data_IF_466857888972
#
_entry.id   IF_466857888972
#
_cell.length_a   1.000
_cell.length_b   1.000
_cell.length_c   1.000
_cell.angle_alpha   90.00
_cell.angle_beta   90.00
_cell.angle_gamma   90.00
#
_symmetry.space_group_name_H-M   'P 1'
#
loop_
_entity.id
_entity.type
_entity.pdbx_description
1 polymer ?
#
# COMPACT_ATOMS: atom_id res chain seq x y z
N UNK A 1 -3.81 27.11 -2.21
CA UNK A 1 -2.84 26.61 -2.01
C UNK A 1 -1.96 25.19 -2.04
N UNK A 2 -2.39 24.16 -2.60
CA UNK A 2 -1.85 23.20 -2.96
C UNK A 2 -0.23 23.49 -4.37
N UNK A 3 -0.77 24.40 -5.08
CA UNK A 3 0.24 24.86 -5.99
C UNK A 3 1.32 25.90 -5.36
N UNK A 4 1.57 26.60 -5.00
CA UNK A 4 2.40 27.72 -4.08
C UNK A 4 3.44 26.86 -3.49
N UNK A 5 2.34 25.70 -2.73
CA UNK A 5 3.26 24.19 -2.02
C UNK A 5 4.28 23.50 -3.40
N UNK A 6 3.75 23.60 -4.01
CA UNK A 6 4.69 22.97 -5.22
C UNK A 6 5.79 23.72 -6.19
N UNK A 7 5.24 24.76 -6.33
CA UNK A 7 6.57 26.09 -6.78
C UNK A 7 7.37 25.86 -5.59
N UNK A 8 7.25 26.26 -4.17
CA UNK A 8 8.01 26.50 -3.19
C UNK A 8 8.96 25.04 -2.99
N UNK A 9 8.74 23.94 -3.46
CA UNK A 9 8.97 22.34 -3.56
C UNK A 9 10.29 22.52 -4.52
N UNK A 10 9.62 22.98 -6.06
CA UNK A 10 10.50 22.57 -7.06
C UNK A 10 12.01 24.14 -6.53
N UNK A 11 11.24 25.15 -6.23
CA UNK A 11 12.15 26.43 -6.06
C UNK A 11 12.91 26.20 -5.34
N UNK A 12 12.70 25.51 -4.07
CA UNK A 12 13.91 25.12 -3.15
C UNK A 12 15.34 23.82 -3.52
N UNK A 13 14.25 22.86 -4.21
CA UNK A 13 15.17 21.77 -4.98
C UNK A 13 15.72 22.72 -5.99
N UNK A 14 16.12 23.48 -7.15
CA UNK A 14 16.64 24.29 -7.63
C UNK A 14 17.77 24.33 -7.09
N UNK A 15 17.49 25.73 -5.91
CA UNK A 15 18.48 26.15 -5.23
C UNK A 15 19.51 25.51 -4.53
N UNK A 16 19.02 23.99 -3.90
CA UNK A 16 20.16 22.85 -3.67
C UNK A 16 20.72 22.46 -4.46
N UNK A 17 19.97 22.43 -5.97
CA UNK A 17 21.04 21.70 -6.80
C UNK A 17 21.79 22.26 -7.24
N UNK A 18 21.69 24.17 -7.32
CA UNK A 18 22.66 24.75 -7.90
C UNK A 18 23.91 24.76 -6.97
N UNK A 19 23.53 25.10 -5.52
CA UNK A 19 24.73 24.91 -3.98
C UNK A 19 25.27 23.78 -4.14
N UNK A 20 24.86 22.84 -4.51
CA UNK A 20 25.76 21.82 -4.50
C UNK A 20 26.52 21.61 -5.89
N UNK A 21 26.16 22.12 -6.64
CA UNK A 21 26.88 22.05 -8.45
C UNK A 21 26.84 21.04 -8.98
N UNK A 22 26.45 19.40 -8.14
CA UNK A 22 27.01 18.23 -8.76
C UNK A 22 25.82 17.53 -8.62
N UNK A 23 25.85 16.73 -10.59
CA UNK A 23 24.57 16.41 -10.59
C UNK A 23 24.46 14.90 -9.93
N UNK A 24 25.47 14.42 -9.44
CA UNK A 24 25.75 12.94 -8.78
C UNK A 24 25.31 12.94 -7.28
N UNK A 25 25.35 14.42 -6.43
CA UNK A 25 24.89 14.70 -5.28
C UNK A 25 22.99 15.30 -5.38
N UNK A 26 22.75 16.01 -5.98
CA UNK A 26 21.93 16.28 -6.67
C UNK A 26 21.48 17.00 -8.02
N UNK A 27 20.55 16.59 -8.90
CA UNK A 27 20.01 16.71 -10.56
C UNK A 27 19.57 17.79 -10.62
N UNK A 28 19.32 18.48 -10.77
CA UNK A 28 18.11 19.62 -11.43
C UNK A 28 16.88 19.22 -11.98
N UNK A 29 15.39 19.86 -11.38
CA UNK A 29 14.45 19.57 -11.62
C UNK A 29 14.23 19.45 -13.08
N UNK A 30 15.09 19.96 -13.81
CA UNK A 30 14.71 19.94 -15.67
C UNK A 30 15.23 18.77 -16.09
N UNK A 31 16.52 18.37 -15.50
CA UNK A 31 17.30 17.20 -15.86
C UNK A 31 16.34 16.10 -15.84
N UNK A 32 16.12 16.14 -14.08
CA UNK A 32 15.26 14.71 -13.27
C UNK A 32 13.56 15.04 -14.39
N UNK A 33 13.27 16.14 -14.90
CA UNK A 33 11.73 15.71 -15.96
C UNK A 33 12.33 15.11 -17.10
N UNK A 34 13.32 15.64 -17.61
CA UNK A 34 13.47 14.98 -19.14
C UNK A 34 14.19 13.33 -19.15
N UNK A 35 14.70 13.26 -17.71
CA UNK A 35 14.93 11.69 -17.37
C UNK A 35 13.94 10.78 -17.48
N UNK A 36 12.87 11.14 -16.54
CA UNK A 36 11.60 11.12 -16.81
C UNK A 36 10.60 10.84 -17.55
N UNK A 37 10.82 11.27 -18.82
CA UNK A 37 9.54 11.29 -19.87
C UNK A 37 10.80 10.92 -20.73
N UNK A 38 12.25 10.56 -20.78
CA UNK A 38 13.21 9.39 -21.31
C UNK A 38 12.50 8.10 -21.02
N UNK A 39 12.13 7.54 -19.67
CA UNK A 39 12.03 6.54 -18.89
C UNK A 39 10.37 6.25 -19.51
N UNK A 40 9.65 7.02 -19.99
CA UNK A 40 7.98 6.31 -20.88
C UNK A 40 8.34 6.14 -22.57
N UNK A 41 9.56 6.10 -22.71
CA UNK A 41 9.82 6.10 -23.86
C UNK A 41 10.56 4.88 -24.16
N UNK A 42 11.04 4.05 -23.21
CA UNK A 42 11.89 2.85 -22.70
C UNK A 42 11.38 1.76 -23.15
N UNK A 43 11.83 0.70 -24.26
CA UNK A 43 11.03 -0.57 -24.49
C UNK A 43 10.80 -1.04 -23.16
N UNK A 44 11.51 -1.41 -22.07
CA UNK A 44 11.34 -1.83 -20.90
C UNK A 44 10.68 -1.20 -19.50
N UNK A 45 10.03 0.14 -20.21
CA UNK A 45 9.42 0.68 -18.96
C UNK A 45 8.00 -0.07 -18.58
N UNK A 46 6.97 -0.57 -19.56
CA UNK A 46 5.78 -1.28 -19.65
C UNK A 46 6.44 -2.34 -18.49
N UNK A 47 7.02 -3.30 -18.93
CA UNK A 47 7.49 -4.26 -18.29
C UNK A 47 8.29 -4.25 -16.96
N UNK A 48 9.04 -3.62 -16.54
CA UNK A 48 9.08 -3.02 -15.50
C UNK A 48 7.98 -2.34 -14.58
N UNK A 49 7.26 -1.54 -14.88
CA UNK A 49 5.68 -1.09 -14.09
C UNK A 49 5.10 -1.85 -13.83
N UNK A 50 4.87 -2.48 -15.31
CA UNK A 50 3.72 -3.68 -14.87
C UNK A 50 4.65 -5.14 -14.00
N UNK A 51 5.10 -5.43 -13.71
CA UNK A 51 6.02 -6.09 -13.07
C UNK A 51 5.10 -6.11 -11.39
N UNK A 52 6.08 -4.66 -11.35
CA UNK A 52 5.98 -4.22 -10.07
C UNK A 52 4.58 -3.88 -9.88
N UNK A 53 3.52 -3.40 -10.66
CA UNK A 53 1.78 -3.45 -9.89
C UNK A 53 1.54 -4.91 -9.77
N UNK A 54 1.87 -5.88 -10.80
CA UNK A 54 1.42 -7.05 -10.81
C UNK A 54 1.68 -7.71 -9.51
N UNK A 55 2.81 -7.74 -9.28
CA UNK A 55 3.54 -7.84 -7.45
C UNK A 55 2.55 -7.02 -6.18
N UNK A 56 2.06 -5.97 -6.49
CA UNK A 56 1.29 -4.89 -5.79
C UNK A 56 0.34 -5.34 -5.51
N UNK A 57 -0.56 -5.81 -6.73
CA UNK A 57 -1.86 -6.36 -6.62
C UNK A 57 -2.04 -7.95 -6.09
N UNK A 58 -1.00 -8.65 -6.31
CA UNK A 58 -1.34 -10.10 -5.97
C UNK A 58 -0.90 -10.21 -4.09
N UNK A 59 -0.02 -9.22 -4.03
CA UNK A 59 0.11 -9.09 -2.49
C UNK A 59 -1.11 -9.04 -1.88
N UNK A 60 -1.84 -7.41 -2.11
CA UNK A 60 -2.81 -6.99 -1.75
C UNK A 60 -4.02 -7.79 -2.16
N UNK A 61 -4.03 -8.31 -2.69
CA UNK A 61 -5.24 -9.34 -3.03
C UNK A 61 -5.40 -10.72 -1.91
N UNK A 62 -4.44 -10.89 -1.79
CA UNK A 62 -3.67 -12.31 -0.90
C UNK A 62 -4.28 -11.87 0.63
N UNK A 63 -3.77 -10.60 1.04
CA UNK A 63 -4.03 -9.83 2.01
C UNK A 63 -4.99 -9.54 2.41
N UNK A 64 -5.80 -8.97 1.32
CA UNK A 64 -7.17 -8.76 1.72
C UNK A 64 -8.30 -9.79 2.43
N UNK A 65 -8.17 -10.71 0.93
CA UNK A 65 -8.89 -11.79 1.59
C UNK A 65 -8.55 -12.25 3.22
N UNK A 66 -7.03 -12.99 3.53
CA UNK A 66 -6.38 -13.45 4.69
C UNK A 66 -7.08 -12.05 5.83
N UNK A 67 -6.71 -10.84 5.53
CA UNK A 67 -6.64 -10.02 6.81
C UNK A 67 -8.38 -9.78 6.99
N UNK A 68 -9.37 -9.99 5.51
CA UNK A 68 -11.28 -10.31 5.64
C UNK A 68 -11.52 -10.87 6.61
N UNK A 69 -11.02 -12.47 6.01
CA UNK A 69 -11.22 -13.63 7.18
C UNK A 69 -10.91 -12.94 8.38
N UNK A 70 -9.40 -13.02 8.67
CA UNK A 70 -8.96 -13.02 10.48
C UNK A 70 -9.80 -11.64 10.84
N UNK A 71 -9.61 -10.90 10.58
CA UNK A 71 -10.71 -9.75 10.90
C UNK A 71 -11.73 -9.59 11.20
N UNK A 72 -12.88 -10.63 10.62
CA UNK A 72 -14.49 -11.59 10.86
C UNK A 72 -13.88 -12.00 11.84
N UNK A 73 -13.26 -12.99 12.02
CA UNK A 73 -12.81 -13.95 13.13
C UNK A 73 -12.82 -13.18 14.36
N UNK A 74 -12.06 -12.25 14.50
CA UNK A 74 -11.14 -11.58 15.60
C UNK A 74 -12.57 -10.49 15.96
N UNK A 75 -13.05 -10.06 15.30
CA UNK A 75 -14.44 -9.08 15.15
C UNK A 75 -15.54 -9.62 15.59
N UNK A 76 -15.93 -10.79 15.69
CA UNK A 76 -17.07 -11.70 15.94
C UNK A 76 -16.74 -12.25 17.45
N UNK A 77 -14.87 -12.98 17.38
CA UNK A 77 -14.42 -13.60 18.77
C UNK A 77 -13.79 -13.19 19.71
N UNK A 78 -13.98 -12.62 20.68
CA UNK A 78 -12.78 -11.97 21.51
C UNK A 78 -11.67 -13.10 21.78
N UNK A 79 -11.71 -14.29 22.18
CA UNK A 79 -10.50 -14.94 22.00
C UNK A 79 -9.66 -15.12 20.53
N UNK A 80 -10.22 -15.05 19.57
CA UNK A 80 -9.50 -15.32 18.34
C UNK A 80 -8.86 -13.70 17.78
N UNK A 81 -9.34 -12.61 18.53
CA UNK A 81 -8.84 -11.28 18.64
C UNK A 81 -7.49 -11.30 19.48
N UNK A 82 -7.70 -11.80 20.81
CA UNK A 82 -6.76 -11.57 21.86
C UNK A 82 -5.46 -12.53 21.48
N UNK A 83 -6.03 -13.73 20.92
CA UNK A 83 -4.82 -14.68 20.03
C UNK A 83 -3.52 -13.71 18.89
N UNK A 84 -4.88 -13.05 17.85
CA UNK A 84 -3.99 -12.61 16.57
C UNK A 84 -3.75 -10.92 17.03
N UNK A 85 -3.99 -10.78 18.36
CA UNK A 85 -3.65 -9.05 18.23
C UNK A 85 -2.03 -9.39 18.82
N UNK A 86 -1.58 -9.88 19.73
CA UNK A 86 -0.20 -9.87 19.61
C UNK A 86 0.92 -10.82 18.41
N UNK A 87 0.73 -11.03 17.42
CA UNK A 87 0.48 -11.17 16.15
C UNK A 87 0.88 -10.50 15.17
N UNK A 88 -0.40 -9.46 15.29
CA UNK A 88 -0.23 -8.68 14.02
C UNK A 88 0.62 -7.65 14.91
N UNK A 89 0.35 -7.22 16.47
CA UNK A 89 1.66 -6.35 16.49
C UNK A 89 3.11 -6.45 16.71
N UNK A 90 3.53 -7.87 16.76
CA UNK A 90 4.84 -8.66 16.30
C UNK A 90 5.48 -7.73 14.95
N UNK A 91 4.24 -8.20 13.82
CA UNK A 91 4.38 -7.97 12.56
C UNK A 91 4.69 -6.69 12.02
N UNK A 92 4.06 -5.69 12.92
CA UNK A 92 3.89 -4.16 12.54
C UNK A 92 5.69 -3.83 13.01
N UNK A 93 5.64 -4.41 14.18
CA UNK A 93 7.10 -3.72 14.77
C UNK A 93 8.33 -4.40 14.33
N UNK A 94 8.50 -5.26 13.79
CA UNK A 94 9.94 -6.19 13.34
C UNK A 94 9.82 -4.77 12.07
N UNK A 95 11.48 -4.69 11.86
CA UNK A 95 11.86 -4.11 10.51
C UNK A 95 11.55 -4.78 9.26
N UNK A 96 11.09 -4.07 8.35
CA UNK A 96 11.08 -4.86 7.25
C UNK A 96 11.86 -5.17 5.90
N UNK A 97 13.64 -4.75 6.76
CA UNK A 97 14.44 -4.87 6.00
C UNK A 97 15.07 -6.63 6.70
N UNK A 98 14.82 -6.54 8.17
CA UNK A 98 14.98 -7.96 8.74
C UNK A 98 14.58 -8.97 7.99
N UNK A 99 13.04 -8.68 7.54
CA UNK A 99 11.89 -9.65 7.12
C UNK A 99 12.81 -10.43 6.16
N UNK A 100 12.43 -9.19 4.68
CA UNK A 100 13.17 -9.33 3.34
C UNK A 100 14.60 -10.50 3.34
N UNK A 101 15.68 -9.57 4.42
CA UNK A 101 16.58 -10.76 4.23
C UNK A 101 16.00 -12.48 5.31
N UNK A 102 15.35 -12.83 5.81
CA UNK A 102 15.26 -13.68 6.12
C UNK A 102 14.54 -14.06 4.82
N UNK A 103 13.56 -13.68 4.42
CA UNK A 103 12.58 -14.37 3.28
C UNK A 103 13.64 -14.46 1.66
N UNK A 104 14.74 -14.36 1.69
CA UNK A 104 15.75 -13.95 0.77
C UNK A 104 16.05 -15.44 0.92
N UNK A 105 15.95 -16.41 2.49
CA UNK A 105 16.94 -17.82 2.37
C UNK A 105 15.41 -18.83 1.93
N UNK A 106 14.72 -18.25 1.87
CA UNK A 106 13.50 -19.23 1.26
C UNK A 106 12.74 -19.19 0.43
N UNK A 107 13.03 -17.95 0.08
CA UNK A 107 12.22 -17.78 -1.35
C UNK A 107 12.71 -17.04 -2.26
N UNK A 108 12.51 -16.75 -3.69
CA UNK A 108 13.09 -16.59 -4.94
C UNK A 108 12.99 -14.80 -5.16
N UNK A 109 13.75 -14.11 -5.26
CA UNK A 109 13.91 -13.18 -5.59
C UNK A 109 12.93 -12.18 -6.60
N UNK A 110 12.12 -12.92 -6.91
CA UNK A 110 10.58 -12.21 -7.87
C UNK A 110 9.59 -12.65 -6.72
N UNK A 111 9.68 -13.57 -5.74
CA UNK A 111 8.83 -13.63 -4.88
C UNK A 111 8.64 -12.62 -3.44
N UNK A 112 9.65 -12.31 -3.26
CA UNK A 112 10.43 -12.20 -1.89
C UNK A 112 9.09 -10.49 -2.04
N UNK A 113 8.91 -9.50 -2.51
CA UNK A 113 8.18 -8.29 -3.03
C UNK A 113 6.86 -8.37 -2.30
N UNK A 114 6.34 -9.66 -3.52
CA UNK A 114 5.25 -10.11 -2.56
C UNK A 114 4.67 -10.54 -1.87
N UNK A 115 5.65 -11.27 -0.65
CA UNK A 115 5.48 -11.80 0.40
C UNK A 115 5.78 -10.58 1.19
N UNK A 116 6.49 -9.71 1.49
CA UNK A 116 6.24 -8.99 2.27
C UNK A 116 5.34 -7.77 1.89
N UNK A 117 5.03 -7.47 0.66
CA UNK A 117 3.82 -6.54 0.58
C UNK A 117 2.57 -7.21 1.63
N UNK A 118 2.55 -8.59 1.02
CA UNK A 118 1.43 -9.07 2.04
C UNK A 118 1.90 -9.58 3.55
N UNK A 119 2.68 -9.46 3.80
CA UNK A 119 2.66 -9.45 5.20
C UNK A 119 2.67 -8.22 5.58
N UNK A 120 2.69 -7.42 5.26
CA UNK A 120 2.66 -5.68 6.02
C UNK A 120 1.24 -4.94 5.21
N UNK A 121 0.49 -5.95 4.39
CA UNK A 121 -0.69 -5.45 4.55
C UNK A 121 -1.92 -5.72 4.87
N UNK A 122 -1.47 -6.91 5.38
CA UNK A 122 -2.34 -8.39 6.19
C UNK A 122 -2.86 -7.20 7.53
N UNK A 123 -1.84 -6.64 8.38
CA UNK A 123 -2.74 -6.38 9.42
C UNK A 123 -3.37 -5.03 9.48
N UNK A 124 -3.26 -4.80 8.59
CA UNK A 124 -4.25 -3.23 8.58
C UNK A 124 -6.08 -3.28 8.17
N UNK A 125 -5.20 -4.58 6.93
CA UNK A 125 -6.73 -4.94 6.38
C UNK A 125 -7.60 -5.62 7.88
N UNK A 126 -7.02 -6.44 8.62
CA UNK A 126 -7.21 -7.65 9.26
C UNK A 126 -7.70 -6.69 10.75
N UNK A 127 -7.48 -5.08 11.39
CA UNK A 127 -7.80 -4.33 12.32
C UNK A 127 -9.03 -3.70 11.79
N UNK A 128 -8.97 -3.26 11.17
CA UNK A 128 -9.65 -2.41 10.14
C UNK A 128 -11.11 -3.09 10.25
N UNK A 129 -10.88 -4.71 9.49
CA UNK A 129 -12.58 -5.27 9.91
C UNK A 129 -13.09 -5.93 11.30
N UNK A 130 -11.86 -5.95 11.96
CA UNK A 130 -12.03 -6.56 13.40
C UNK A 130 -12.76 -5.18 14.01
N UNK A 131 -12.53 -3.98 14.13
CA UNK A 131 -12.87 -2.72 14.79
C UNK A 131 -13.79 -2.62 13.71
N UNK A 132 -14.12 -2.77 12.70
CA UNK A 132 -15.78 -2.16 12.43
C UNK A 132 -16.96 -3.26 12.78
N UNK A 133 -16.42 -4.44 13.02
CA UNK A 133 -16.85 -5.30 13.63
C UNK A 133 -17.90 -4.79 14.52
N UNK A 134 -16.48 -4.61 15.37
CA UNK A 134 -17.17 -4.07 16.87
C UNK A 134 -17.45 -2.72 16.91
N UNK A 135 -17.60 -1.96 16.18
CA UNK A 135 -18.22 -0.51 16.11
C UNK A 135 -20.06 -0.60 15.55
N UNK A 136 -20.51 -1.91 15.07
CA UNK A 136 -21.64 -2.15 15.27
C UNK A 136 -22.66 -1.94 16.54
N UNK A 137 -23.40 -0.84 16.38
CA UNK A 137 -24.37 -0.62 17.56
C UNK A 137 -25.21 -1.71 18.09
N UNK A 138 -24.79 -2.32 19.25
CA UNK A 138 -25.46 -3.54 19.80
C UNK A 138 -27.13 -3.19 19.85
N UNK A 139 -27.31 -1.93 20.29
CA UNK A 139 -29.03 -1.64 20.81
C UNK A 139 -29.80 -2.25 19.77
N UNK A 140 -28.88 -1.54 18.33
CA UNK A 140 -29.78 -1.84 17.19
C UNK A 140 -29.77 -3.69 16.84
N UNK A 141 -28.87 -3.97 16.80
CA UNK A 141 -28.94 -5.82 17.16
C UNK A 141 -29.58 -6.43 17.73
N UNK A 142 -29.46 -6.10 19.37
CA UNK A 142 -30.80 -6.35 20.50
C UNK A 142 -32.30 -5.90 19.87
N UNK A 143 -33.03 -4.91 19.07
CA UNK A 143 -33.40 -4.13 18.78
C UNK A 143 -34.33 -5.38 17.66
N UNK A 144 -33.11 -5.86 16.37
CA UNK A 144 -33.33 -6.24 15.20
C UNK A 144 -33.89 -7.71 15.59
N UNK A 145 -33.18 -8.75 16.97
CA UNK A 145 -33.18 -9.51 17.42
C UNK A 145 -34.58 -10.03 17.80
N UNK A 146 -35.17 -8.78 19.02
CA UNK A 146 -36.28 -8.65 19.69
C UNK A 146 -37.45 -8.35 18.78
N UNK A 147 -37.35 -8.13 17.27
CA UNK A 147 -37.96 -8.19 16.35
C UNK A 147 -38.44 -8.89 15.25
N UNK A 148 -37.59 -10.17 16.48
CA UNK A 148 -37.49 -12.21 15.65
C UNK A 148 -36.98 -11.46 13.89
N UNK A 149 -36.12 -10.22 13.67
CA UNK A 149 -35.33 -10.05 12.51
C UNK A 149 -34.64 -11.27 11.93
N UNK A 150 -34.56 -12.42 10.78
CA UNK A 150 -33.54 -13.47 10.59
C UNK A 150 -32.16 -12.88 10.66
N UNK A 151 -31.18 -13.89 10.93
CA UNK A 151 -29.99 -13.67 11.33
C UNK A 151 -29.28 -12.76 10.13
N UNK A 152 -29.24 -14.24 8.84
CA UNK A 152 -28.86 -13.75 7.55
C UNK A 152 -29.37 -11.61 6.87
N UNK A 153 -30.40 -11.79 7.14
CA UNK A 153 -31.00 -10.09 7.07
C UNK A 153 -30.55 -8.94 8.29
N UNK A 154 -30.21 -9.48 9.44
CA UNK A 154 -29.20 -8.58 10.24
C UNK A 154 -27.68 -8.14 9.80
N UNK A 155 -27.06 -9.54 9.52
CA UNK A 155 -25.80 -9.38 8.52
C UNK A 155 -25.80 -8.42 7.18
N UNK A 156 -26.75 -8.62 6.52
CA UNK A 156 -26.95 -8.31 5.33
C UNK A 156 -27.07 -6.54 5.12
N UNK A 157 -28.77 -6.07 6.21
CA UNK A 157 -28.80 -5.05 6.23
C UNK A 157 -27.97 -3.72 7.75
N UNK A 158 -27.85 -4.19 8.62
CA UNK A 158 -26.91 -4.08 9.68
C UNK A 158 -25.61 -4.07 9.03
N UNK A 159 -24.84 -4.86 9.99
CA UNK A 159 -23.44 -5.53 9.28
C UNK A 159 -22.70 -4.79 8.40
N UNK A 160 -22.92 -5.77 6.95
CA UNK A 160 -22.28 -5.20 5.83
C UNK A 160 -22.25 -3.39 5.56
N UNK A 161 -23.20 -3.04 5.79
CA UNK A 161 -23.53 -1.82 5.46
C UNK A 161 -22.50 -0.68 6.61
N UNK A 162 -22.46 -1.09 7.42
CA UNK A 162 -21.24 -0.78 8.81
C UNK A 162 -20.26 -0.86 8.86
N UNK A 163 -19.80 -2.19 8.46
CA UNK A 163 -18.41 -2.48 8.14
C UNK A 163 -17.89 -1.89 6.82
N UNK A 164 -18.45 -1.83 5.94
CA UNK A 164 -17.69 -1.56 4.49
C UNK A 164 -16.89 -0.03 4.51
N UNK A 165 -17.69 1.03 5.22
CA UNK A 165 -16.29 1.69 5.16
C UNK A 165 -15.11 1.42 6.10
N UNK A 166 -15.14 0.68 6.79
CA UNK A 166 -13.88 0.49 7.66
C UNK A 166 -12.66 -0.54 6.62
N UNK A 167 -13.68 -1.40 6.14
CA UNK A 167 -13.33 -2.73 5.08
C UNK A 167 -12.47 -1.50 3.89
N UNK A 168 -13.03 -0.31 3.20
CA UNK A 168 -12.42 0.23 2.63
C UNK A 168 -11.32 0.88 2.85
N UNK A 169 -11.14 1.85 4.13
CA UNK A 169 -10.30 2.35 4.96
C UNK A 169 -9.28 1.85 5.34
N UNK A 170 -9.29 0.48 5.43
CA UNK A 170 -8.74 -0.59 5.70
C UNK A 170 -7.73 -1.25 4.38
N UNK A 171 -7.90 -1.12 2.89
CA UNK A 171 -7.84 -1.48 2.01
C UNK A 171 -6.75 -0.68 1.51
N UNK A 172 -7.59 1.09 1.82
CA UNK A 172 -7.07 2.11 1.32
C UNK A 172 -5.26 1.82 1.84
N UNK A 173 -5.13 2.31 3.44
CA UNK A 173 -4.25 2.18 4.27
C UNK A 173 -3.10 1.22 3.83
N UNK A 174 -3.68 -0.09 3.13
CA UNK A 174 -3.04 -1.15 3.31
C UNK A 174 -2.19 -1.28 1.95
N UNK A 175 -2.83 -0.77 1.34
CA UNK A 175 -2.39 -0.49 -0.25
C UNK A 175 -1.43 0.92 -0.46
N UNK A 176 -1.66 1.72 0.11
CA UNK A 176 -0.72 2.86 0.55
C UNK A 176 0.70 2.21 0.97
N UNK A 177 0.59 1.64 1.97
CA UNK A 177 2.12 1.10 2.77
C UNK A 177 2.57 -0.07 2.33
N UNK A 178 1.82 -1.27 1.39
CA UNK A 178 2.33 -2.35 0.59
C UNK A 178 2.50 -1.77 -0.40
N UNK A 179 2.73 -1.03 -1.18
CA UNK A 179 3.68 -0.06 -2.53
C UNK A 179 4.94 0.17 -1.82
N UNK A 180 4.81 0.64 -1.04
CA UNK A 180 6.53 1.15 -0.27
C UNK A 180 7.32 -0.09 -0.35
N UNK A 181 6.27 -1.12 0.68
CA UNK A 181 6.84 -2.28 1.10
C UNK A 181 7.37 -3.03 -0.02
N UNK A 182 6.30 -3.09 -1.40
CA UNK A 182 6.80 -4.07 -2.75
C UNK A 182 8.04 -3.31 -3.33
N UNK A 183 8.22 -1.42 -3.26
CA UNK A 183 9.48 -1.05 -3.90
C UNK A 183 10.84 -1.64 -3.02
N UNK A 184 10.53 -1.29 -1.74
CA UNK A 184 11.69 -1.91 -0.88
C UNK A 184 12.03 -3.49 -1.10
N UNK A 185 11.11 -4.05 -1.18
CA UNK A 185 11.26 -5.41 -1.35
C UNK A 185 11.51 -5.58 -2.99
N UNK A 186 11.63 -4.96 -3.83
CA UNK A 186 12.39 -5.34 -5.45
C UNK A 186 14.00 -4.74 -5.34
N UNK A 187 13.75 -3.74 -4.25
CA UNK A 187 15.59 -2.81 -3.64
C UNK A 187 16.37 -4.15 -3.43
N UNK A 188 15.93 -4.39 -2.20
CA UNK A 188 16.53 -5.49 -1.70
C UNK A 188 16.67 -7.00 -2.22
N UNK A 189 15.84 -7.25 -2.85
CA UNK A 189 15.74 -8.71 -3.18
C UNK A 189 16.37 -8.92 -4.78
N UNK A 190 16.29 -7.45 -5.42
CA UNK A 190 16.71 -7.52 -6.70
C UNK A 190 15.88 -8.66 -7.70
N UNK A 191 14.95 -8.46 -7.86
CA UNK A 191 14.56 -9.49 -9.29
C UNK A 191 14.92 -8.71 -10.73
N UNK A 192 14.50 -10.08 -11.42
CA UNK A 192 15.08 -9.70 -12.58
C UNK A 192 14.58 -8.09 -13.61
N UNK A 193 13.12 -7.76 -13.07
CA UNK A 193 12.28 -6.90 -13.57
C UNK A 193 11.24 -6.36 -12.23
N UNK A 194 11.43 -4.60 -12.27
CA UNK A 194 10.56 -3.68 -11.15
C UNK A 194 11.54 -2.39 -11.39
N UNK A 195 10.28 -1.82 -10.37
CA UNK A 195 10.73 -0.04 -10.41
C UNK A 195 11.72 -0.20 -9.34
N UNK A 196 11.58 -0.70 -8.37
CA UNK A 196 12.70 -0.76 -7.21
C UNK A 196 14.34 -1.84 -7.57
N UNK A 197 14.21 -2.38 -8.56
CA UNK A 197 15.14 -2.83 -8.93
C UNK A 197 16.13 -2.23 -10.20
N UNK A 198 15.54 -1.35 -10.71
CA UNK A 198 16.12 -0.28 -11.44
C UNK A 198 16.29 0.92 -10.82
N UNK A 199 15.82 1.46 -9.65
CA UNK A 199 16.35 2.23 -8.93
C UNK A 199 17.63 1.41 -7.90
N UNK A 200 17.47 0.66 -7.49
CA UNK A 200 19.19 0.33 -7.14
C UNK A 200 20.22 0.17 -8.03
N UNK A 201 20.04 -0.04 -9.73
CA UNK A 201 21.01 -0.26 -10.33
C UNK A 201 21.51 1.02 -10.58
N UNK A 202 20.33 2.06 -10.77
CA UNK A 202 20.63 3.31 -10.84
C UNK A 202 21.61 3.84 -9.79
N UNK A 203 21.15 3.18 -8.48
CA UNK A 203 22.08 3.61 -7.44
C UNK A 203 23.21 3.90 -7.46
N UNK A 204 23.25 2.00 -7.88
CA UNK A 204 24.82 1.65 -7.90
C UNK A 204 25.87 2.25 -8.86
N UNK A 205 25.41 2.87 -10.03
CA UNK A 205 26.32 3.62 -11.15
C UNK A 205 25.80 4.96 -10.70
N UNK A 206 25.59 5.50 -9.65
CA UNK A 206 25.64 6.87 -8.98
C UNK A 206 24.53 8.28 -9.79
N UNK A 207 23.47 6.96 -10.56
CA UNK A 207 22.78 8.12 -11.63
C UNK A 207 21.51 8.05 -10.59
N UNK A 208 21.89 9.83 -9.90
CA UNK A 208 20.71 10.02 -8.95
C UNK A 208 19.65 10.59 -9.53
N UNK A 209 19.43 11.40 -10.97
CA UNK A 209 18.66 11.36 -11.90
C UNK A 209 17.75 10.42 -12.36
N UNK A 210 18.25 9.44 -12.78
CA UNK A 210 17.12 7.97 -12.44
C UNK A 210 16.42 7.53 -11.58
N UNK A 211 17.00 7.99 -10.13
CA UNK A 211 16.61 7.47 -9.27
C UNK A 211 15.28 8.10 -8.63
N UNK A 212 15.48 9.49 -8.90
CA UNK A 212 14.93 10.05 -8.39
C UNK A 212 13.43 10.49 -9.65
N UNK A 213 13.90 10.40 -10.61
CA UNK A 213 12.76 10.13 -12.21
C UNK A 213 11.55 8.48 -11.63
N UNK A 214 12.52 7.38 -11.38
CA UNK A 214 11.69 6.16 -10.60
C UNK A 214 11.05 6.75 -9.48
N UNK A 215 11.72 7.37 -8.66
CA UNK A 215 10.33 7.67 -7.86
C UNK A 215 9.25 8.39 -7.77
N UNK A 216 9.16 9.59 -8.92
CA UNK A 216 8.72 10.37 -9.66
C UNK A 216 7.72 9.12 -9.97
N UNK A 217 7.87 8.28 -10.63
CA UNK A 217 6.93 7.54 -11.64
C UNK A 217 6.27 6.69 -10.39
N UNK A 218 6.56 6.09 -9.02
CA UNK A 218 6.26 4.97 -8.76
C UNK A 218 5.17 6.09 -7.00
N UNK A 219 5.11 7.56 -6.95
CA UNK A 219 4.41 8.59 -6.59
C UNK A 219 3.20 8.35 -7.34
N UNK A 220 3.42 8.83 -9.00
CA UNK A 220 2.02 8.80 -9.64
C UNK A 220 1.39 7.76 -9.65
N UNK A 221 2.29 6.72 -9.75
CA UNK A 221 1.29 4.81 -9.78
C UNK A 221 0.62 5.08 -8.13
N UNK A 222 1.14 5.29 -7.15
CA UNK A 222 0.77 5.28 -5.57
C UNK A 222 -0.45 6.13 -5.88
N UNK A 223 -0.41 7.46 -6.13
CA UNK A 223 -1.38 8.49 -6.45
C UNK A 223 -2.74 7.47 -7.16
N UNK A 224 -2.06 7.12 -8.34
CA UNK A 224 -3.04 6.65 -8.71
C UNK A 224 -4.00 5.24 -8.38
N UNK A 225 -3.36 4.66 -7.09
CA UNK A 225 -3.95 3.34 -6.55
C UNK A 225 -4.60 4.26 -5.57
N UNK A 226 -4.19 5.35 -5.10
CA UNK A 226 -5.13 5.81 -3.91
C UNK A 226 -6.64 6.35 -4.37
N UNK A 227 -6.52 7.01 -5.73
CA UNK A 227 -7.34 7.82 -6.37
C UNK A 227 -8.26 6.57 -6.67
N UNK A 228 -8.25 5.26 -7.58
CA UNK A 228 -9.21 4.15 -7.69
C UNK A 228 -9.79 3.67 -6.37
N UNK A 229 -9.05 3.42 -5.20
CA UNK A 229 -10.04 3.29 -3.99
C UNK A 229 -10.97 3.94 -3.62
N UNK A 230 -10.51 5.32 -3.43
CA UNK A 230 -11.28 6.74 -3.14
C UNK A 230 -13.04 7.04 -4.29
N UNK A 231 -12.35 6.69 -5.34
CA UNK A 231 -13.22 6.88 -6.62
C UNK A 231 -14.10 4.84 -6.27
N UNK A 232 -13.86 4.08 -5.59
CA UNK A 232 -14.91 2.73 -5.33
C UNK A 232 -15.28 2.77 -3.87
N UNK A 233 -14.65 3.93 -2.92
CA UNK A 233 -15.35 4.41 -1.84
C UNK A 233 -16.88 5.35 -2.32
N UNK A 234 -16.92 5.98 -2.93
CA UNK A 234 -17.89 6.75 -3.49
C UNK A 234 -18.47 6.10 -3.75
N UNK A 235 -18.70 5.06 -4.67
CA UNK A 235 -19.98 4.53 -5.23
C UNK A 235 -20.43 3.10 -4.50
N UNK A 236 -19.60 2.82 -3.55
CA UNK A 236 -20.20 2.01 -2.77
C UNK A 236 -20.45 2.49 -1.11
N UNK A 237 -20.66 3.42 -0.91
CA UNK A 237 -21.16 4.24 0.02
C UNK A 237 -21.90 5.16 -0.10
N UNK A 238 -22.86 4.78 -0.83
CA UNK A 238 -24.29 6.06 -1.56
C UNK A 238 -25.11 6.61 -0.03
N UNK A 239 -25.32 5.85 0.90
CA UNK A 239 -25.84 6.09 2.54
C UNK A 239 -25.31 7.07 3.45
N UNK A 240 -24.28 7.77 2.60
CA UNK A 240 -23.44 8.59 3.43
C UNK A 240 -23.58 10.43 2.79
N UNK A 241 -24.86 10.56 2.38
CA UNK A 241 -25.04 11.79 1.45
C UNK A 241 -26.10 12.41 2.73
#
# INVERSE_FOLDING_TARGET
>A
MSLVSVIIILVTWKFFSLYFNSEFVLPSPEKTLLTTLKLFVDDRFLVTVGTTILRSLTGFIVSFFLGLLAGIAAGVNPYVDAFLRPVLVTIRSVPIIAIILLALIWLTPGTVPVFIAMLTMFPFICTNVSDGIRSVDRDLVQMAKFYRVENARIVKELYIPAIMPFIISGASSAMGIGWRAIITGEVLSHPRYGIGTLMQNAQTFLNVDVVIAWTIIAVIISYGFEKLIRWSERKLIIWRA
#
